data_IF_791584159832
#
_entry.id   IF_791584159832
#
_cell.length_a   1.000
_cell.length_b   1.000
_cell.length_c   1.000
_cell.angle_alpha   90.00
_cell.angle_beta   90.00
_cell.angle_gamma   90.00
#
_symmetry.space_group_name_H-M   'P 1'
#
loop_
_entity.id
_entity.type
_entity.pdbx_description
1 polymer ?
#
# COMPACT_ATOMS: atom_id res chain seq x y z
N UNK A 1 -14.74 -8.53 -11.90
CA UNK A 1 -13.96 -9.32 -11.62
C UNK A 1 -13.24 -9.45 -10.00
N UNK A 2 -13.12 -10.61 -9.90
CA UNK A 2 -12.45 -11.15 -8.45
C UNK A 2 -11.25 -11.22 -8.39
N UNK A 3 -10.72 -10.96 -7.70
CA UNK A 3 -9.32 -11.13 -7.30
C UNK A 3 -8.65 -11.68 -6.02
N UNK A 4 -8.01 -12.65 -5.96
CA UNK A 4 -7.29 -13.40 -5.22
C UNK A 4 -6.02 -12.72 -4.63
N UNK A 5 -6.20 -12.17 -2.97
CA UNK A 5 -5.57 -11.85 -2.44
C UNK A 5 -4.27 -12.77 -1.85
N UNK A 6 -4.65 -14.04 -2.12
CA UNK A 6 -3.62 -14.87 -1.87
C UNK A 6 -2.41 -15.16 -2.98
N UNK A 7 -3.22 -14.64 -3.79
CA UNK A 7 -1.95 -14.91 -5.54
C UNK A 7 -1.44 -13.43 -5.31
N UNK A 8 -1.59 -12.04 -4.45
CA UNK A 8 -0.92 -11.59 -4.62
C UNK A 8 0.37 -11.42 -3.61
N UNK A 9 0.05 -12.59 -2.14
CA UNK A 9 1.42 -12.57 -1.30
C UNK A 9 2.47 -13.03 -1.79
N UNK A 10 2.71 -14.02 -2.53
CA UNK A 10 4.41 -14.27 -3.29
C UNK A 10 4.80 -13.42 -3.86
N UNK A 11 3.86 -12.17 -4.83
CA UNK A 11 4.55 -11.77 -5.40
C UNK A 11 5.05 -10.19 -4.84
N UNK A 12 4.50 -9.96 -3.76
CA UNK A 12 4.91 -8.93 -2.58
C UNK A 12 5.85 -9.77 -1.84
N UNK A 13 5.99 -10.93 -1.32
CA UNK A 13 6.92 -11.39 -0.73
C UNK A 13 8.42 -11.17 -1.88
N UNK A 14 8.33 -11.70 -2.90
CA UNK A 14 9.17 -12.06 -3.60
C UNK A 14 9.95 -10.09 -4.04
N UNK A 15 9.19 -9.00 -4.13
CA UNK A 15 9.53 -8.01 -3.93
C UNK A 15 9.96 -7.17 -2.90
N UNK A 16 9.41 -7.45 -1.55
CA UNK A 16 10.01 -6.97 -0.18
C UNK A 16 11.23 -7.74 0.17
N UNK A 17 11.42 -9.31 -0.58
CA UNK A 17 12.76 -9.97 -0.45
C UNK A 17 13.95 -9.04 -1.20
N UNK A 18 13.75 -8.52 -2.37
CA UNK A 18 14.52 -8.02 -3.67
C UNK A 18 14.90 -6.53 -3.10
N UNK A 19 14.17 -5.82 -2.29
CA UNK A 19 13.69 -4.54 -1.96
C UNK A 19 14.99 -4.72 -0.57
N UNK A 20 14.40 -5.46 0.12
CA UNK A 20 15.60 -5.97 1.71
C UNK A 20 17.07 -6.43 1.46
N UNK A 21 17.05 -7.50 0.45
CA UNK A 21 18.58 -7.36 0.13
C UNK A 21 19.27 -6.32 -0.72
N UNK A 22 19.04 -6.05 -1.45
CA UNK A 22 19.41 -4.57 -2.24
C UNK A 22 19.74 -3.30 -1.17
N UNK A 23 19.10 -3.94 -0.19
CA UNK A 23 19.34 -2.42 1.32
C UNK A 23 19.92 -2.82 2.10
N UNK A 24 20.03 -3.92 2.56
CA UNK A 24 20.77 -4.58 3.68
C UNK A 24 19.59 -4.47 4.63
N UNK A 25 18.17 -4.94 4.82
CA UNK A 25 16.70 -4.34 5.40
C UNK A 25 16.46 -5.73 5.67
N UNK A 26 15.43 -5.50 7.00
CA UNK A 26 14.57 -6.86 6.70
C UNK A 26 13.28 -5.78 7.27
N UNK A 27 11.94 -7.40 7.48
CA UNK A 27 11.09 -6.63 7.74
C UNK A 27 10.95 -6.50 9.24
N UNK A 28 12.05 -6.91 10.04
CA UNK A 28 11.95 -6.24 11.72
C UNK A 28 12.68 -4.86 11.55
N UNK A 29 14.08 -4.58 10.57
CA UNK A 29 14.80 -3.43 10.18
C UNK A 29 13.28 -2.44 9.82
N UNK A 30 12.41 -2.89 9.21
CA UNK A 30 11.27 -1.65 8.55
C UNK A 30 9.74 -1.43 9.26
N UNK A 31 9.71 -2.56 9.91
CA UNK A 31 8.77 -2.74 10.49
C UNK A 31 7.68 -1.57 10.51
N UNK A 32 8.55 -0.79 11.61
CA UNK A 32 7.52 0.70 12.23
C UNK A 32 7.52 1.66 11.04
N UNK A 33 8.40 1.82 10.25
CA UNK A 33 8.74 2.53 8.90
C UNK A 33 7.11 2.37 7.43
N UNK A 34 7.23 1.18 7.80
CA UNK A 34 6.28 0.28 6.67
C UNK A 34 4.99 0.30 7.09
N UNK A 35 4.65 0.44 8.67
CA UNK A 35 3.27 0.62 8.90
C UNK A 35 3.62 2.35 8.86
N UNK A 36 4.24 3.34 9.32
CA UNK A 36 3.53 4.60 8.85
C UNK A 36 3.25 4.63 7.45
N UNK A 37 4.37 3.90 6.43
CA UNK A 37 4.35 3.97 4.99
C UNK A 37 2.55 3.94 4.90
N UNK A 38 2.07 2.67 5.40
CA UNK A 38 0.86 2.77 5.01
C UNK A 38 -0.28 3.48 5.43
N UNK A 39 -0.08 3.86 6.72
CA UNK A 39 -0.90 5.42 6.92
C UNK A 39 -0.56 6.57 5.87
N UNK A 40 0.45 6.85 5.54
CA UNK A 40 0.79 8.04 4.27
C UNK A 40 -0.16 7.47 3.28
N UNK A 41 -0.04 6.41 2.65
CA UNK A 41 -0.81 5.99 1.43
C UNK A 41 -2.21 5.84 1.78
N UNK A 42 -2.43 5.16 3.00
CA UNK A 42 -4.27 5.80 2.60
C UNK A 42 -4.62 6.69 3.40
N UNK A 43 -3.88 7.62 3.69
CA UNK A 43 -4.06 9.18 3.46
C UNK A 43 -4.28 9.98 2.06
N UNK A 44 -3.13 9.68 1.05
CA UNK A 44 -3.10 9.97 -0.63
C UNK A 44 -4.31 9.35 -1.36
N UNK A 45 -4.24 8.03 -0.56
CA UNK A 45 -5.65 7.06 -1.47
C UNK A 45 -7.05 8.25 -1.23
N UNK A 46 -7.30 8.06 0.15
CA UNK A 46 -8.88 8.90 0.46
C UNK A 46 -8.32 10.41 0.00
N UNK A 47 -7.28 11.11 -0.36
CA UNK A 47 -7.29 12.00 -0.63
C UNK A 47 -7.63 12.35 -2.35
N UNK A 48 -7.47 11.53 -3.17
CA UNK A 48 -7.41 11.01 -4.22
C UNK A 48 -8.64 10.95 -4.89
N UNK A 49 -9.65 10.44 -3.89
CA UNK A 49 -11.07 10.00 -3.45
C UNK A 49 -11.74 11.35 -3.44
N UNK A 50 -11.15 12.51 -2.34
CA UNK A 50 -11.95 13.27 -2.24
C UNK A 50 -13.41 12.95 -1.55
N UNK A 51 -13.81 11.87 -1.51
CA UNK A 51 -14.72 11.71 -0.56
C UNK A 51 -15.18 12.23 1.02
N UNK A 52 -14.25 12.19 1.67
CA UNK A 52 -14.31 12.79 3.12
C UNK A 52 -14.42 14.62 2.98
N UNK A 53 -13.53 15.62 1.74
CA UNK A 53 -14.00 16.73 1.82
C UNK A 53 -15.18 17.52 1.44
N UNK A 54 -16.21 17.17 2.66
CA UNK A 54 -17.41 17.90 2.66
C UNK A 54 -17.84 19.23 1.93
N UNK A 55 -16.66 20.03 2.95
CA UNK A 55 -16.58 21.41 2.55
C UNK A 55 -16.35 21.73 0.90
N UNK A 56 -15.96 20.59 -0.02
CA UNK A 56 -15.38 20.96 -1.33
C UNK A 56 -16.41 20.55 -2.57
N UNK A 57 -17.01 21.27 -3.26
CA UNK A 57 -17.18 20.40 -4.43
C UNK A 57 -16.19 19.89 -5.69
N UNK A 58 -15.02 20.27 -5.27
CA UNK A 58 -13.85 19.52 -6.55
C UNK A 58 -14.63 18.07 -6.24
N UNK A 59 -14.53 17.40 -7.49
CA UNK A 59 -14.16 16.11 -7.57
C UNK A 59 -13.04 15.07 -7.79
N UNK A 60 -13.38 13.85 -7.76
CA UNK A 60 -11.95 13.24 -7.41
C UNK A 60 -11.14 13.29 -8.89
N UNK A 61 -9.83 12.97 -8.25
CA UNK A 61 -8.79 12.99 -9.45
C UNK A 61 -9.24 12.11 -10.34
N UNK A 62 -8.36 11.61 -11.56
CA UNK A 62 -8.95 10.79 -12.74
C UNK A 62 -8.66 9.43 -12.42
N UNK A 63 -9.47 8.59 -13.05
CA UNK A 63 -9.53 7.24 -12.64
C UNK A 63 -7.89 6.61 -12.36
N UNK A 64 -7.02 6.24 -13.20
CA UNK A 64 -5.88 6.07 -13.00
C UNK A 64 -5.17 6.57 -11.92
N UNK A 65 -4.74 7.74 -11.06
CA UNK A 65 -4.27 8.47 -10.57
C UNK A 65 -5.34 7.88 -9.33
N UNK A 66 -6.17 7.63 -8.71
CA UNK A 66 -6.87 7.39 -7.62
C UNK A 66 -6.92 5.40 -7.74
N UNK A 67 -6.55 4.89 -9.01
CA UNK A 67 -6.03 3.44 -8.63
C UNK A 67 -5.01 3.49 -8.62
N UNK A 68 -4.02 3.94 -9.01
CA UNK A 68 -2.47 3.97 -8.22
C UNK A 68 -2.55 4.52 -6.89
N UNK A 69 -3.12 5.29 -6.05
CA UNK A 69 -2.95 5.40 -4.82
C UNK A 69 -3.55 4.01 -4.50
N UNK A 70 -4.22 3.53 -4.62
CA UNK A 70 -5.21 2.54 -4.07
C UNK A 70 -4.75 1.32 -4.11
N UNK A 71 -3.42 1.08 -5.04
CA UNK A 71 -2.15 -0.45 -5.30
C UNK A 71 -1.46 0.20 -4.14
N UNK A 72 -1.04 1.52 -4.25
CA UNK A 72 0.46 1.42 -3.26
C UNK A 72 -0.10 1.14 -1.73
N UNK A 73 -1.53 1.50 -1.50
CA UNK A 73 -2.06 1.17 -0.54
C UNK A 73 -2.00 -0.20 0.24
N UNK A 74 -2.31 -1.53 -1.03
CA UNK A 74 -2.43 -2.51 -0.78
C UNK A 74 -1.02 -3.44 -1.08
N UNK A 75 0.57 -2.43 -1.43
CA UNK A 75 1.33 -2.90 -1.08
C UNK A 75 1.82 -3.06 0.25
N UNK A 76 1.62 -2.15 0.64
CA UNK A 76 2.30 -2.10 2.28
C UNK A 76 1.13 -2.91 3.17
N UNK A 77 -0.21 -2.60 2.77
CA UNK A 77 -1.05 -3.87 3.73
C UNK A 77 -0.58 -5.54 3.68
N UNK A 78 -0.22 -5.48 2.74
CA UNK A 78 0.28 -6.72 2.13
C UNK A 78 1.87 -7.40 2.79
N UNK A 79 2.54 -6.07 2.99
CA UNK A 79 3.65 -6.24 3.34
C UNK A 79 3.85 -6.80 5.17
N UNK A 80 3.20 -5.77 5.85
CA UNK A 80 3.11 -5.64 6.87
C UNK A 80 2.25 -6.97 7.04
N UNK A 81 1.05 -8.00 6.18
CA UNK A 81 0.18 -8.89 6.40
C UNK A 81 1.06 -9.93 6.48
N UNK A 82 2.09 -9.82 5.74
CA UNK A 82 3.10 -10.95 5.66
C UNK A 82 3.84 -11.28 6.64
N UNK A 83 4.90 -10.08 7.05
CA UNK A 83 5.29 -10.13 8.47
C UNK A 83 4.84 -10.42 9.70
N UNK A 84 3.13 -10.52 9.99
CA UNK A 84 2.68 -10.58 10.45
C UNK A 84 2.19 -12.38 11.00
N UNK A 85 1.89 -12.47 9.58
CA UNK A 85 1.19 -14.57 9.45
C UNK A 85 2.35 -15.12 8.41
N UNK A 86 3.68 -14.94 8.60
CA UNK A 86 4.51 -15.89 7.86
C UNK A 86 5.38 -16.31 8.67
#
# INVERSE_FOLDING_TARGET
MIYDIGELIPLQKALDEDIASRHNLSYESTSNRRLLALFVEIGEFANSTRTFKFWSTKGPEIRERVLDEAADCLHFFLSKFIENNV
#
